data_IF_153733865767
#
_entry.id   IF_153733865767
#
_cell.length_a   1.000
_cell.length_b   1.000
_cell.length_c   1.000
_cell.angle_alpha   90.00
_cell.angle_beta   90.00
_cell.angle_gamma   90.00
#
_symmetry.space_group_name_H-M   'P 1'
#
loop_
_entity.id
_entity.type
_entity.pdbx_description
1 polymer ?
#
# COMPACT_ATOMS: atom_id res chain seq x y z
N UNK A 1 -9.69 -35.91 35.56
CA UNK A 1 -8.27 -35.03 35.18
C UNK A 1 -8.95 -33.56 35.41
N UNK A 2 -8.47 -32.96 36.71
CA UNK A 2 -9.02 -31.83 37.30
C UNK A 2 -7.90 -30.55 36.79
N UNK A 3 -8.59 -30.32 35.77
CA UNK A 3 -8.39 -28.76 34.73
C UNK A 3 -7.25 -27.70 35.86
N UNK A 4 -8.28 -27.24 36.80
CA UNK A 4 -7.76 -26.50 37.67
C UNK A 4 -6.52 -27.12 38.90
N UNK A 5 -6.44 -27.88 39.08
CA UNK A 5 -5.36 -28.74 39.72
C UNK A 5 -3.42 -28.66 38.73
N UNK A 6 -3.95 -28.92 37.17
CA UNK A 6 -2.57 -28.88 36.77
C UNK A 6 -2.97 -27.12 36.56
N UNK A 7 -3.87 -26.11 36.31
CA UNK A 7 -3.36 -25.04 36.20
C UNK A 7 -2.90 -24.04 38.00
N UNK A 8 -3.10 -24.56 38.61
CA UNK A 8 -2.14 -24.30 39.84
C UNK A 8 -0.88 -24.92 40.46
N UNK A 9 -0.57 -26.45 39.51
CA UNK A 9 0.79 -26.88 39.64
C UNK A 9 1.94 -25.90 38.05
N UNK A 10 0.95 -25.74 37.50
CA UNK A 10 2.14 -25.24 36.02
C UNK A 10 2.51 -23.32 36.96
N UNK A 11 1.45 -23.05 37.29
CA UNK A 11 1.55 -21.74 38.00
C UNK A 11 2.96 -21.63 39.01
N UNK A 12 2.91 -22.66 40.06
CA UNK A 12 3.76 -23.08 41.08
C UNK A 12 5.32 -23.33 40.28
N UNK A 13 4.84 -24.11 39.43
CA UNK A 13 6.49 -24.38 38.25
C UNK A 13 7.36 -23.29 38.09
N UNK A 14 6.14 -22.32 37.12
CA UNK A 14 6.83 -21.15 36.74
C UNK A 14 7.46 -20.01 38.14
N UNK A 15 6.89 -19.97 39.03
CA UNK A 15 7.17 -19.23 40.43
C UNK A 15 8.37 -19.78 41.02
N UNK A 16 9.00 -21.36 40.53
CA UNK A 16 10.02 -21.44 41.30
C UNK A 16 11.05 -20.97 39.65
N UNK A 17 10.99 -20.91 38.56
CA UNK A 17 12.18 -20.87 38.04
C UNK A 17 12.00 -19.43 37.54
N UNK A 18 11.47 -18.41 37.99
CA UNK A 18 11.17 -17.26 37.58
C UNK A 18 12.11 -16.36 36.45
N UNK A 19 13.54 -16.53 36.51
CA UNK A 19 14.18 -15.67 35.01
C UNK A 19 14.01 -16.27 34.40
N UNK A 20 13.96 -17.89 34.22
CA UNK A 20 13.96 -18.61 33.05
C UNK A 20 12.92 -18.55 32.17
N UNK A 21 11.77 -18.50 33.33
CA UNK A 21 10.73 -18.22 33.00
C UNK A 21 9.72 -16.56 32.29
N UNK A 22 10.72 -15.49 32.44
CA UNK A 22 10.49 -14.09 32.76
C UNK A 22 11.61 -14.21 31.20
N UNK A 23 12.83 -14.78 31.11
CA UNK A 23 13.46 -14.49 29.86
C UNK A 23 12.85 -15.33 28.49
N UNK A 24 12.14 -16.03 28.55
CA UNK A 24 10.89 -16.81 27.80
C UNK A 24 9.85 -15.95 27.03
N UNK A 25 9.74 -15.33 28.38
CA UNK A 25 8.30 -14.19 27.96
C UNK A 25 8.42 -13.57 26.84
N UNK A 26 9.81 -12.38 28.07
CA UNK A 26 10.28 -11.49 27.14
C UNK A 26 10.95 -11.95 25.59
N UNK A 27 11.37 -13.00 25.53
CA UNK A 27 11.90 -13.29 24.01
C UNK A 27 10.80 -13.50 22.77
N UNK A 28 9.47 -14.14 23.73
CA UNK A 28 8.14 -14.20 22.80
C UNK A 28 7.76 -12.43 22.41
N UNK A 29 7.89 -11.97 22.85
CA UNK A 29 6.97 -10.46 23.54
C UNK A 29 7.55 -9.30 22.53
N UNK A 30 9.15 -9.57 22.32
CA UNK A 30 10.05 -8.75 21.68
C UNK A 30 9.94 -9.11 19.99
N UNK A 31 9.73 -11.26 19.98
CA UNK A 31 9.64 -11.29 18.62
C UNK A 31 8.31 -10.97 17.93
N UNK A 32 7.18 -10.80 18.88
CA UNK A 32 6.05 -10.75 18.10
C UNK A 32 5.76 -9.05 18.03
N UNK A 33 5.99 -8.45 18.34
CA UNK A 33 5.70 -7.23 18.71
C UNK A 33 6.93 -6.45 17.34
N UNK A 34 8.07 -7.51 17.23
CA UNK A 34 9.04 -6.54 15.73
C UNK A 34 8.05 -6.96 14.85
N UNK A 35 7.54 -8.28 14.78
CA UNK A 35 6.56 -8.70 13.47
C UNK A 35 5.41 -7.71 13.24
N UNK A 36 5.04 -7.55 14.72
CA UNK A 36 3.64 -6.43 14.13
C UNK A 36 3.81 -5.36 13.85
N UNK A 37 4.75 -4.62 14.26
CA UNK A 37 5.75 -3.28 14.06
C UNK A 37 6.08 -3.29 12.45
N UNK A 38 6.97 -4.48 12.10
CA UNK A 38 7.03 -4.55 10.55
C UNK A 38 6.11 -4.25 9.61
N UNK A 39 5.03 -5.11 9.96
CA UNK A 39 4.03 -5.72 9.46
C UNK A 39 3.07 -4.09 9.06
N UNK A 40 2.61 -3.44 10.43
CA UNK A 40 1.83 -1.77 10.44
C UNK A 40 3.00 -1.00 9.75
N UNK A 41 4.61 -0.85 9.50
CA UNK A 41 5.35 -0.08 9.00
C UNK A 41 4.85 -0.01 7.80
N UNK A 42 4.66 -1.56 7.08
CA UNK A 42 4.68 -1.51 5.85
C UNK A 42 3.76 -1.59 4.91
N UNK A 43 2.57 -2.07 5.78
CA UNK A 43 1.30 -1.19 4.63
C UNK A 43 0.65 -0.15 5.20
N UNK A 44 1.10 0.61 6.03
CA UNK A 44 0.84 2.36 5.97
C UNK A 44 2.27 2.90 5.05
N UNK A 45 2.91 2.06 4.37
CA UNK A 45 4.13 2.91 3.94
C UNK A 45 3.20 2.75 2.37
N UNK A 46 2.44 1.46 2.13
CA UNK A 46 1.87 0.84 1.03
C UNK A 46 0.85 1.60 0.59
N UNK A 47 -0.02 2.09 2.18
CA UNK A 47 -1.25 3.10 1.92
C UNK A 47 -0.64 4.29 1.76
N UNK A 48 0.13 4.68 2.04
CA UNK A 48 0.85 6.18 1.75
C UNK A 48 1.09 6.25 0.07
N UNK A 49 1.92 5.50 -0.43
CA UNK A 49 2.78 5.39 -1.79
C UNK A 49 1.51 5.16 -2.79
N UNK A 50 0.15 4.31 -2.14
CA UNK A 50 -0.87 4.21 -3.10
C UNK A 50 -1.74 5.98 -3.21
N UNK A 51 -2.27 6.22 -1.96
CA UNK A 51 -2.67 7.62 -1.98
C UNK A 51 -1.80 8.65 -2.52
N UNK A 52 -0.58 8.41 -2.83
CA UNK A 52 0.03 9.51 -3.31
C UNK A 52 0.33 8.91 -5.40
N UNK A 53 0.16 7.77 -5.52
CA UNK A 53 -0.31 7.54 -6.95
C UNK A 53 -1.55 8.01 -7.30
N UNK A 54 -2.28 7.50 -5.88
CA UNK A 54 -4.38 8.07 -6.76
C UNK A 54 -4.28 9.55 -7.13
N UNK A 55 -3.41 10.54 -6.09
CA UNK A 55 -3.20 11.81 -6.31
C UNK A 55 -2.54 12.23 -7.24
N UNK A 56 -1.91 11.50 -8.48
CA UNK A 56 -1.44 11.68 -9.73
C UNK A 56 -2.60 11.47 -10.75
N UNK A 57 -3.45 10.66 -10.72
CA UNK A 57 -5.08 10.73 -11.36
C UNK A 57 -4.92 8.64 -11.66
N UNK A 58 -5.60 8.46 -10.79
CA UNK A 58 -5.97 6.81 -11.24
C UNK A 58 -6.12 6.69 -13.13
N UNK A 59 -6.21 7.70 -14.09
CA UNK A 59 -7.40 7.56 -14.98
C UNK A 59 -7.08 8.95 -16.10
N UNK A 60 -5.59 8.80 -16.08
CA UNK A 60 -4.86 9.71 -17.11
C UNK A 60 -4.77 9.25 -18.73
N UNK A 61 -5.89 9.85 -19.26
CA UNK A 61 -5.90 9.86 -20.78
C UNK A 61 -4.91 11.11 -21.02
N UNK A 62 -3.93 10.93 -21.98
CA UNK A 62 -3.14 11.82 -22.58
C UNK A 62 -3.55 11.53 -24.37
N UNK A 63 -3.81 13.30 -24.58
CA UNK A 63 -4.85 13.23 -26.02
C UNK A 63 -3.70 14.15 -26.75
N UNK A 64 -2.44 13.12 -27.57
CA UNK A 64 -1.60 13.77 -28.45
C UNK A 64 -2.65 14.26 -30.07
N UNK A 65 -2.63 15.74 -30.79
CA UNK A 65 -3.02 16.00 -31.53
C UNK A 65 -2.19 15.30 -32.77
N UNK A 66 -2.25 15.01 -33.94
CA UNK A 66 -1.90 14.96 -35.05
C UNK A 66 -1.21 15.53 -35.97
N UNK A 67 -0.19 15.20 -36.91
CA UNK A 67 0.43 16.30 -37.81
C UNK A 67 -0.26 16.14 -39.02
N UNK A 68 -0.38 17.17 -39.61
CA UNK A 68 -0.95 17.59 -40.88
C UNK A 68 0.11 17.36 -41.84
N UNK A 69 -0.50 17.10 -43.37
CA UNK A 69 0.44 16.78 -44.42
C UNK A 69 -0.57 18.04 -45.57
N UNK A 70 0.78 19.16 -45.76
CA UNK A 70 0.11 19.81 -46.72
C UNK A 70 1.17 19.50 -47.89
N UNK A 71 0.62 20.03 -49.17
CA UNK A 71 1.38 19.96 -50.33
C UNK A 71 2.16 19.20 -50.71
N UNK A 72 2.77 17.68 -50.32
CA UNK A 72 3.64 16.51 -49.87
C UNK A 72 4.74 17.09 -48.67
N UNK A 73 4.44 18.24 -48.18
CA UNK A 73 5.69 18.58 -46.60
C UNK A 73 4.38 17.84 -45.61
N UNK A 74 5.65 17.56 -44.74
CA UNK A 74 5.22 16.85 -43.27
C UNK A 74 5.26 18.09 -42.41
N UNK A 75 4.27 18.67 -41.98
CA UNK A 75 4.18 19.62 -40.86
C UNK A 75 4.34 19.04 -39.91
N UNK A 76 4.83 19.35 -38.56
CA UNK A 76 5.79 19.24 -37.37
C UNK A 76 4.15 18.22 -36.42
N UNK A 77 4.50 17.58 -35.21
CA UNK A 77 3.95 16.85 -34.68
C UNK A 77 3.12 18.20 -33.92
N UNK A 78 1.86 17.76 -33.78
CA UNK A 78 0.65 18.95 -33.04
C UNK A 78 0.43 20.01 -34.46
N UNK A 79 0.49 20.00 -35.34
CA UNK A 79 0.04 20.54 -36.39
C UNK A 79 -1.22 20.44 -36.99
N UNK A 80 -1.99 19.80 -36.55
CA UNK A 80 -3.06 19.30 -36.77
C UNK A 80 -4.44 19.70 -35.34
N UNK A 81 -4.45 21.08 -35.24
CA UNK A 81 -5.54 20.80 -33.91
C UNK A 81 -6.65 20.84 -34.25
N UNK A 82 -7.13 19.65 -34.00
CA UNK A 82 -8.67 18.74 -33.80
C UNK A 82 -9.00 18.93 -32.94
N UNK A 83 -8.82 19.31 -31.90
CA UNK A 83 -9.03 19.34 -30.40
C UNK A 83 -10.19 20.16 -30.22
N UNK A 84 -11.01 19.99 -29.71
CA UNK A 84 -12.44 20.92 -29.48
C UNK A 84 -12.36 21.48 -28.13
N UNK A 85 -13.24 22.01 -27.32
CA UNK A 85 -13.45 22.41 -26.06
C UNK A 85 -14.84 21.43 -26.19
N UNK A 86 -15.66 20.71 -27.59
CA UNK A 86 -16.72 19.80 -27.09
C UNK A 86 -16.19 18.54 -27.03
N UNK A 87 -14.93 17.66 -27.63
CA UNK A 87 -14.18 16.67 -27.42
C UNK A 87 -13.90 16.78 -25.51
N UNK A 88 -13.63 17.83 -24.94
CA UNK A 88 -13.71 17.46 -23.51
C UNK A 88 -14.80 17.58 -22.76
N UNK A 89 -15.54 18.07 -23.10
CA UNK A 89 -16.95 17.78 -22.12
C UNK A 89 -17.44 16.28 -22.54
N UNK A 90 -17.18 15.74 -23.85
CA UNK A 90 -17.43 14.27 -24.56
C UNK A 90 -17.16 13.00 -23.63
N UNK A 91 -15.52 13.33 -23.09
CA UNK A 91 -14.41 12.72 -22.11
C UNK A 91 -15.58 12.80 -20.55
N UNK A 92 -15.48 14.27 -20.19
CA UNK A 92 -15.72 13.92 -19.26
C UNK A 92 -17.09 13.17 -18.19
N UNK A 93 -18.65 13.11 -19.49
CA UNK A 93 -19.31 12.57 -19.12
C UNK A 93 -19.60 11.18 -19.31
N UNK A 94 -18.32 10.23 -19.90
CA UNK A 94 -18.37 8.76 -19.82
C UNK A 94 -17.57 8.35 -18.67
#
# INVERSE_FOLDING_TARGET
MNILASIRIALRALRINKLRSALTMLGIIIGVAAVITMIAVGSGAQTRIEEQIKGLGTNLIILLPGSTTSGGARMGAGSRNTLTEEDAYAIQRD
#
